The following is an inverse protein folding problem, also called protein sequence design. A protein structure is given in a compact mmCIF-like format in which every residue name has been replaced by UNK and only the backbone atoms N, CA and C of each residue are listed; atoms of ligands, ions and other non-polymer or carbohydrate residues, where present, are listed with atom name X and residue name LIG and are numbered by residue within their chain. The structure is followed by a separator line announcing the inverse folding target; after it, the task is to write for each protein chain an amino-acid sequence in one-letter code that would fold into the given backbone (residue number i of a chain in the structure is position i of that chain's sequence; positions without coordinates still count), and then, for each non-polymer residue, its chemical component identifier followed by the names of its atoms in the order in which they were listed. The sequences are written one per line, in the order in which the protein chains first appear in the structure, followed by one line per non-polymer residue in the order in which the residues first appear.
data_IF_618439550265
#
_entry.id   IF_618439550265
#
_cell.length_a   1.000
_cell.length_b   1.000
_cell.length_c   1.000
_cell.angle_alpha   90.00
_cell.angle_beta   90.00
_cell.angle_gamma   90.00
#
_symmetry.space_group_name_H-M   'P 1'
#
loop_
_entity.id
_entity.type
_entity.pdbx_description
1 polymer ?
#
# COMPACT_ATOMS: atom_id res chain seq x y z
N UNK A 1 17.18 8.34 -5.18
CA UNK A 1 16.25 7.86 -5.31
C UNK A 1 15.18 8.28 -4.55
N UNK A 2 14.00 9.53 -5.18
CA UNK A 2 12.94 10.19 -4.87
C UNK A 2 11.87 9.47 -4.87
N UNK A 3 11.82 8.22 -4.92
CA UNK A 3 10.45 7.56 -5.04
C UNK A 3 9.30 7.86 -3.60
N UNK A 4 8.21 7.74 -4.05
CA UNK A 4 6.60 8.20 -3.20
C UNK A 4 6.37 6.71 -3.14
N UNK A 5 5.83 6.59 -1.82
CA UNK A 5 5.05 5.44 -1.62
C UNK A 5 3.64 5.79 -1.06
N UNK A 6 2.88 5.15 -1.47
CA UNK A 6 1.67 5.42 -0.81
C UNK A 6 1.44 3.71 0.08
N UNK A 7 1.14 3.99 1.53
CA UNK A 7 1.03 3.37 2.33
C UNK A 7 -0.65 3.18 2.90
N UNK A 8 -1.41 1.71 2.51
CA UNK A 8 -2.69 1.63 2.81
C UNK A 8 -2.80 0.52 3.86
N UNK A 9 -3.58 0.86 4.68
CA UNK A 9 -4.31 0.33 6.01
C UNK A 9 -5.55 -0.07 5.47
N UNK A 10 -6.04 -1.35 4.90
CA UNK A 10 -7.20 -1.84 4.44
C UNK A 10 -8.09 -1.39 5.79
N UNK A 11 -9.14 -1.08 5.39
CA UNK A 11 -10.80 -1.06 6.21
C UNK A 11 -11.05 -2.37 6.56
N UNK A 12 -11.28 -2.49 8.33
CA UNK A 12 -11.85 -4.04 8.60
C UNK A 12 -13.09 -3.33 9.61
N UNK A 13 -13.85 -4.53 10.24
CA UNK A 13 -14.73 -3.75 10.77
C UNK A 13 -14.19 -3.22 12.30
N UNK A 14 -13.15 -2.93 12.33
CA UNK A 14 -12.50 -2.23 13.65
C UNK A 14 -11.99 -1.21 13.21
N UNK A 15 -11.47 -0.94 12.07
CA UNK A 15 -11.15 0.22 11.05
C UNK A 15 -11.10 0.41 10.03
N UNK A 16 -11.25 1.65 9.86
CA UNK A 16 -11.37 2.72 8.33
C UNK A 16 -9.96 2.47 7.33
N UNK A 17 -10.10 2.32 6.25
CA UNK A 17 -9.48 3.04 5.14
C UNK A 17 -8.57 3.76 5.59
N UNK A 18 -7.19 3.38 5.47
CA UNK A 18 -5.87 5.02 6.13
C UNK A 18 -4.96 5.03 5.13
N UNK A 19 -4.66 5.91 4.32
CA UNK A 19 -3.71 6.35 3.14
C UNK A 19 -2.38 6.80 3.71
N UNK A 20 -1.28 6.62 3.61
CA UNK A 20 0.02 7.61 4.03
C UNK A 20 0.95 7.51 3.07
N UNK A 21 1.39 8.80 2.70
CA UNK A 21 2.42 9.04 1.62
C UNK A 21 3.86 8.83 2.56
N UNK A 22 4.40 8.34 2.33
CA UNK A 22 5.86 7.98 2.76
C UNK A 22 6.61 8.25 1.89
N UNK A 23 8.32 8.22 1.97
CA UNK A 23 9.66 8.68 1.73
C UNK A 23 9.82 7.11 1.93
N UNK A 24 10.43 6.74 0.08
CA UNK A 24 11.66 5.73 0.35
C UNK A 24 12.22 5.04 1.19
N UNK A 25 13.08 6.10 2.26
CA UNK A 25 13.92 5.81 3.28
C UNK A 25 12.62 5.63 3.86
N UNK A 26 11.50 5.92 4.55
CA UNK A 26 10.74 5.53 5.55
C UNK A 26 10.03 3.99 5.44
N UNK A 27 9.84 4.24 3.89
CA UNK A 27 9.58 2.59 3.88
C UNK A 27 10.74 1.72 4.02
N UNK A 28 12.12 1.99 3.98
CA UNK A 28 13.39 1.22 4.14
C UNK A 28 13.58 1.32 5.24
N UNK A 29 12.64 2.22 6.18
CA UNK A 29 13.26 2.15 7.56
C UNK A 29 12.30 1.14 8.44
N UNK A 30 11.16 1.62 7.85
CA UNK A 30 9.78 0.32 8.34
C UNK A 30 9.71 -1.49 7.70
N UNK A 31 9.93 -1.13 6.66
CA UNK A 31 9.67 -1.99 5.43
C UNK A 31 10.38 -2.42 4.58
N UNK A 32 11.60 -2.79 4.93
CA UNK A 32 12.74 -3.13 3.96
C UNK A 32 12.89 -4.25 3.24
N UNK A 33 11.96 -5.58 3.41
CA UNK A 33 11.75 -6.40 3.04
C UNK A 33 10.45 -6.01 1.89
N UNK A 34 9.88 -5.28 1.99
CA UNK A 34 8.89 -5.37 1.02
C UNK A 34 9.32 -4.21 -0.60
N UNK A 35 9.89 -2.85 0.35
CA UNK A 35 10.91 -2.44 -0.41
C UNK A 35 11.59 -3.01 -1.31
N UNK A 36 12.49 -4.18 -0.92
CA UNK A 36 13.60 -5.11 -1.91
C UNK A 36 11.99 -5.66 -3.04
N UNK A 37 11.10 -6.34 -2.95
CA UNK A 37 10.40 -6.53 -3.53
C UNK A 37 9.59 -6.20 -4.46
N UNK A 38 9.03 -4.87 -4.37
CA UNK A 38 8.71 -4.06 -5.09
C UNK A 38 10.18 -3.54 -6.02
N UNK A 39 11.26 -3.55 -5.77
CA UNK A 39 12.41 -2.51 -6.61
C UNK A 39 13.00 -4.05 -7.60
N UNK A 40 12.69 -5.26 -7.24
CA UNK A 40 12.84 -6.32 -8.06
C UNK A 40 12.03 -7.02 -8.46
N UNK A 41 10.85 -6.37 -8.65
CA UNK A 41 9.68 -6.92 -9.35
C UNK A 41 9.10 -6.22 -9.96
N UNK A 42 8.34 -6.73 -11.02
CA UNK A 42 7.45 -5.85 -12.17
C UNK A 42 5.95 -5.24 -11.40
N UNK A 43 5.85 -5.77 -10.23
CA UNK A 43 5.15 -5.49 -9.13
C UNK A 43 4.95 -3.72 -8.59
N UNK A 44 4.01 -2.87 -9.02
CA UNK A 44 3.92 -1.97 -8.40
C UNK A 44 3.09 -1.52 -7.09
N UNK A 45 2.80 -2.68 -6.28
CA UNK A 45 2.61 -2.78 -4.93
C UNK A 45 2.42 -4.12 -4.56
N UNK A 46 3.13 -4.41 -3.11
CA UNK A 46 2.49 -5.32 -2.18
C UNK A 46 2.00 -5.56 -1.13
N UNK A 47 1.16 -6.22 -1.02
CA UNK A 47 0.13 -6.52 0.17
C UNK A 47 0.15 -7.37 1.18
N UNK A 48 0.42 -7.68 2.12
CA UNK A 48 0.84 -7.65 3.70
C UNK A 48 0.23 -7.68 5.11
N UNK A 49 -0.27 -8.88 5.58
CA UNK A 49 -1.07 -8.96 6.93
C UNK A 49 -0.21 -7.76 8.01
N UNK A 50 -0.87 -7.03 8.55
CA UNK A 50 -0.48 -6.24 9.73
C UNK A 50 -0.23 -7.56 10.86
N UNK A 51 0.94 -7.22 11.71
CA UNK A 51 1.46 -7.96 12.99
C UNK A 51 0.33 -8.94 13.23
N UNK A 52 -0.76 -8.43 13.93
CA UNK A 52 -2.08 -9.05 14.60
C UNK A 52 -2.87 -9.99 13.50
N UNK A 53 -2.80 -9.40 12.12
CA UNK A 53 -3.53 -10.54 11.18
C UNK A 53 -5.04 -9.73 11.28
N UNK A 54 -5.35 -8.74 11.66
CA UNK A 54 -6.68 -8.03 11.63
C UNK A 54 -6.94 -7.37 10.42
N UNK A 55 -5.49 -6.58 10.06
CA UNK A 55 -5.57 -5.58 8.84
C UNK A 55 -4.61 -5.99 7.16
N UNK A 56 -5.25 -5.12 6.24
CA UNK A 56 -4.14 -5.44 5.25
C UNK A 56 -3.35 -3.99 5.07
N UNK A 57 -1.79 -4.31 5.09
CA UNK A 57 -1.01 -3.39 4.69
C UNK A 57 -0.58 -3.71 3.37
N UNK A 58 -0.86 -2.29 2.32
CA UNK A 58 -0.83 -2.22 0.70
C UNK A 58 0.39 -1.23 0.87
N UNK A 59 1.59 -1.93 0.28
CA UNK A 59 2.93 -0.47 0.07
C UNK A 59 2.73 -0.50 -1.74
N UNK A 60 2.50 0.77 -2.57
CA UNK A 60 2.23 0.60 -3.61
C UNK A 60 3.30 2.31 -3.73
N UNK A 61 3.85 1.67 -5.20
CA UNK A 61 4.96 2.45 -5.57
C UNK A 61 4.24 3.76 -6.28
N UNK A 62 4.01 5.03 -5.71
CA UNK A 62 3.49 6.40 -6.43
C UNK A 62 4.50 6.65 -7.85
N UNK A 63 4.23 5.95 -8.79
CA UNK A 63 4.91 6.59 -10.45
C UNK A 63 3.91 7.51 -10.06
N UNK A 64 4.71 8.99 -10.59
CA UNK A 64 4.35 10.10 -11.06
C UNK A 64 3.11 10.18 -12.20
N UNK A 65 2.82 9.06 -12.61
CA UNK A 65 1.88 8.68 -13.77
C UNK A 65 0.64 8.35 -13.63
N UNK A 66 0.06 7.77 -12.63
CA UNK A 66 -0.90 7.04 -11.61
C UNK A 66 -1.84 7.17 -11.24
N UNK A 67 -2.86 8.12 -11.61
CA UNK A 67 -3.73 8.91 -11.35
C UNK A 67 -4.45 7.74 -9.85
N UNK A 68 -4.54 7.74 -9.37
CA UNK A 68 -5.38 7.67 -7.58
C UNK A 68 -7.04 7.11 -8.15
N UNK A 69 -7.18 5.81 -9.11
CA UNK A 69 -8.11 5.31 -9.44
C UNK A 69 -8.59 4.38 -8.03
N UNK A 70 -9.28 5.41 -7.45
CA UNK A 70 -10.19 4.57 -6.17
C UNK A 70 -11.06 3.76 -6.54
N UNK A 71 -10.80 2.55 -6.77
CA UNK A 71 -12.04 1.44 -6.94
C UNK A 71 -12.80 1.25 -5.58
N UNK A 72 -13.76 2.18 -5.66
CA UNK A 72 -14.45 1.80 -4.48
C UNK A 72 -15.64 0.86 -4.83
N UNK A 73 -15.39 0.30 -4.26
CA UNK A 73 -16.00 -1.22 -4.71
C UNK A 73 -17.33 -1.37 -4.53
N UNK A 74 -18.20 -1.08 -5.58
CA UNK A 74 -19.79 -0.92 -5.91
C UNK A 74 -20.49 -2.11 -5.52
N UNK A 75 -20.30 -2.73 -4.27
CA UNK A 75 -21.23 -3.89 -3.97
C UNK A 75 -22.60 -3.85 -4.80
N UNK A 76 -22.45 -4.66 -6.12
CA UNK A 76 -23.72 -4.89 -6.97
C UNK A 76 -24.81 -5.83 -6.27
N UNK A 77 -25.55 -5.84 -5.11
CA UNK A 77 -26.85 -6.72 -5.22
C UNK A 77 -28.17 -7.02 -5.79
N UNK A 78 -28.24 -7.58 -6.45
CA UNK A 78 -29.72 -7.97 -6.90
C UNK A 78 -30.15 -7.08 -7.59
#
# INVERSE_FOLDING_TARGET
MNSNFLLTFTATDKYQEENFKMSGDEIQAHFPKQLEMLQNSPCSAVAMPNKNGDCTVIIEKIESSLGINGQSNHHRTA
#
